data_IF_450814810304
#
_entry.id   IF_450814810304
#
_cell.length_a   1.000
_cell.length_b   1.000
_cell.length_c   1.000
_cell.angle_alpha   90.00
_cell.angle_beta   90.00
_cell.angle_gamma   90.00
#
_symmetry.space_group_name_H-M   'P 1'
#
loop_
_entity.id
_entity.type
_entity.pdbx_description
1 polymer ?
#
# COMPACT_ATOMS: atom_id res chain seq x y z
N UNK A 1 12.34 18.46 -4.87
CA UNK A 1 11.82 18.48 -3.54
C UNK A 1 12.74 18.20 -2.63
N UNK A 2 14.44 17.73 -2.91
CA UNK A 2 15.17 17.73 -1.86
C UNK A 2 16.64 18.87 -1.89
N UNK A 3 16.19 20.45 -1.81
CA UNK A 3 17.14 21.30 -2.15
C UNK A 3 16.11 21.78 -0.78
N UNK A 4 14.74 21.66 -0.51
CA UNK A 4 14.19 21.92 0.64
C UNK A 4 14.70 21.75 2.10
N UNK A 5 15.62 21.09 1.69
CA UNK A 5 16.32 20.17 2.68
C UNK A 5 17.54 21.77 3.56
N UNK A 6 17.73 22.54 2.68
CA UNK A 6 18.41 23.54 3.23
C UNK A 6 17.44 24.72 3.98
N UNK A 7 16.49 24.76 4.19
CA UNK A 7 15.79 25.42 4.57
C UNK A 7 15.53 24.99 6.18
N UNK A 8 15.96 23.78 6.87
CA UNK A 8 16.28 22.97 7.61
C UNK A 8 17.36 22.74 8.39
N UNK A 9 18.79 23.34 7.70
CA UNK A 9 19.82 22.74 7.88
C UNK A 9 20.65 21.18 8.03
N UNK A 10 19.59 20.52 7.15
CA UNK A 10 19.82 19.06 7.14
C UNK A 10 20.40 18.91 5.93
N UNK A 11 20.81 17.92 5.52
CA UNK A 11 21.16 17.54 4.34
C UNK A 11 20.08 16.52 2.82
N UNK A 12 20.19 17.24 1.75
CA UNK A 12 19.27 16.96 1.10
C UNK A 12 20.14 16.07 -0.18
N UNK A 13 19.15 14.82 -0.69
CA UNK A 13 19.84 13.75 -1.72
C UNK A 13 18.45 13.75 -2.64
N UNK A 14 19.11 14.01 -3.64
CA UNK A 14 17.91 13.29 -4.87
C UNK A 14 18.98 12.15 -5.67
N UNK A 15 17.84 11.30 -5.53
CA UNK A 15 17.83 9.87 -6.15
C UNK A 15 17.46 9.36 -7.06
N UNK A 16 17.77 8.09 -8.34
CA UNK A 16 17.17 7.77 -9.10
C UNK A 16 16.02 6.85 -8.15
N UNK A 17 14.77 6.67 -7.94
CA UNK A 17 13.87 6.13 -7.23
C UNK A 17 13.27 4.77 -8.17
N UNK A 18 14.29 4.54 -9.23
CA UNK A 18 14.12 3.54 -9.90
C UNK A 18 15.09 2.50 -10.41
N UNK A 19 16.43 2.88 -9.16
CA UNK A 19 17.32 2.07 -8.87
C UNK A 19 17.59 1.50 -7.16
N UNK A 20 16.58 0.56 -7.13
CA UNK A 20 17.13 0.03 -5.99
C UNK A 20 17.91 0.05 -4.97
N UNK A 21 19.13 -0.22 -6.04
CA UNK A 21 20.80 -0.01 -5.23
C UNK A 21 21.17 1.10 -4.42
N UNK A 22 20.91 1.91 -5.79
CA UNK A 22 21.14 3.71 -5.53
C UNK A 22 20.07 4.27 -3.90
N UNK A 23 18.97 3.36 -4.28
CA UNK A 23 18.10 4.32 -2.92
C UNK A 23 18.52 3.30 -1.40
N UNK A 24 18.76 1.80 -1.82
CA UNK A 24 19.23 1.38 -0.99
C UNK A 24 20.66 2.12 -0.07
N UNK A 25 21.82 2.18 -1.09
CA UNK A 25 23.01 2.82 -0.58
C UNK A 25 22.45 4.09 -0.02
N UNK A 26 22.01 5.00 -0.30
CA UNK A 26 21.52 6.70 0.06
C UNK A 26 20.56 6.35 1.50
N UNK A 27 19.90 5.04 1.18
CA UNK A 27 19.45 4.98 2.47
C UNK A 27 19.93 4.86 3.80
N UNK A 28 20.74 3.50 3.79
CA UNK A 28 21.75 3.14 4.41
C UNK A 28 22.45 4.21 4.92
N UNK A 29 23.29 4.84 4.04
CA UNK A 29 24.28 5.98 4.97
C UNK A 29 23.67 6.79 5.57
N UNK A 30 22.11 7.57 5.00
CA UNK A 30 20.91 8.90 5.99
C UNK A 30 20.88 7.93 7.19
N UNK A 31 20.44 6.66 7.59
CA UNK A 31 20.20 5.98 8.32
C UNK A 31 21.72 5.50 9.32
N UNK A 32 22.50 5.32 8.77
CA UNK A 32 24.01 5.54 9.79
C UNK A 32 24.25 6.38 10.32
N UNK A 33 24.39 7.78 9.49
CA UNK A 33 24.03 8.90 9.96
C UNK A 33 23.39 9.51 11.24
N UNK A 34 21.97 9.80 11.08
CA UNK A 34 20.77 9.38 12.07
C UNK A 34 21.16 8.95 13.07
N UNK A 35 21.63 7.57 12.83
CA UNK A 35 21.97 6.53 14.49
C UNK A 35 23.08 7.23 15.13
N UNK A 36 24.07 7.58 14.12
CA UNK A 36 25.16 8.34 14.76
C UNK A 36 25.25 9.16 15.86
N UNK A 37 23.78 10.09 15.56
CA UNK A 37 23.66 10.87 16.61
C UNK A 37 23.47 12.62 15.39
N UNK A 38 23.86 12.09 14.39
CA UNK A 38 24.29 13.28 13.40
C UNK A 38 23.14 14.08 12.61
N UNK A 39 21.67 13.64 13.27
CA UNK A 39 20.61 14.48 12.87
C UNK A 39 19.74 13.47 11.50
N UNK A 40 19.03 14.38 10.76
CA UNK A 40 18.34 13.35 9.55
C UNK A 40 18.91 14.09 8.62
N UNK A 41 18.94 13.32 7.65
CA UNK A 41 18.53 13.43 6.09
C UNK A 41 17.58 13.68 5.05
N UNK A 42 17.21 14.34 3.88
CA UNK A 42 15.52 14.44 3.34
C UNK A 42 16.82 13.61 2.42
N UNK A 43 16.01 12.35 1.22
CA UNK A 43 15.82 11.86 0.40
C UNK A 43 14.74 12.33 -0.53
N UNK A 44 14.82 12.70 -1.88
CA UNK A 44 13.85 12.22 -2.73
C UNK A 44 14.40 11.52 -3.81
N UNK A 45 13.11 10.15 -3.85
CA UNK A 45 13.12 9.31 -4.88
C UNK A 45 12.43 9.51 -5.94
N UNK A 46 13.16 10.14 -7.57
CA UNK A 46 12.72 10.22 -8.29
C UNK A 46 11.89 8.96 -8.73
N UNK A 47 10.39 8.87 -9.44
CA UNK A 47 10.08 8.00 -9.47
C UNK A 47 8.75 8.13 -9.64
N UNK A 48 7.95 7.34 -10.96
CA UNK A 48 6.66 7.37 -11.42
C UNK A 48 5.99 6.46 -11.16
N UNK A 49 4.21 7.38 -10.05
CA UNK A 49 3.34 6.17 -10.59
C UNK A 49 2.84 5.88 -11.79
N UNK A 50 3.15 4.45 -12.68
CA UNK A 50 2.82 3.66 -13.61
C UNK A 50 0.95 3.55 -13.16
N UNK A 51 0.42 3.05 -12.02
CA UNK A 51 -0.92 2.86 -12.19
C UNK A 51 -1.80 4.04 -12.15
N UNK A 52 -3.07 3.86 -11.79
CA UNK A 52 -4.10 4.81 -11.73
C UNK A 52 -3.69 5.34 -9.86
N UNK A 53 -3.98 6.77 -9.83
CA UNK A 53 -3.83 7.27 -7.95
C UNK A 53 -5.10 6.37 -7.56
N UNK A 54 -5.70 5.90 -7.78
CA UNK A 54 -6.95 4.74 -7.25
C UNK A 54 -8.05 4.55 -7.98
N UNK A 55 -8.79 3.38 -7.22
CA UNK A 55 -9.84 2.71 -8.14
C UNK A 55 -10.98 3.90 -9.08
N UNK A 56 -11.11 5.02 -8.75
CA UNK A 56 -12.16 5.99 -8.64
C UNK A 56 -11.37 6.90 -9.52
N UNK A 57 -10.43 6.44 -10.07
CA UNK A 57 -9.51 8.08 -10.49
C UNK A 57 -9.68 7.77 -12.44
N UNK A 58 -9.66 8.66 -12.87
CA UNK A 58 -8.66 8.59 -14.77
C UNK A 58 -7.41 9.33 -14.69
N UNK A 59 -6.70 9.00 -15.15
CA UNK A 59 -5.52 9.56 -14.99
C UNK A 59 -5.35 10.23 -17.05
N UNK A 60 -6.25 9.77 -17.71
CA UNK A 60 -6.65 10.08 -19.35
C UNK A 60 -6.41 12.01 -18.88
N UNK A 61 -7.19 12.18 -17.81
CA UNK A 61 -7.24 13.68 -17.79
C UNK A 61 -6.17 14.13 -17.39
N UNK A 62 -5.22 14.02 -17.10
CA UNK A 62 -4.33 15.29 -16.86
C UNK A 62 -2.79 14.04 -16.88
N UNK A 63 -2.60 13.23 -17.52
CA UNK A 63 -1.41 12.93 -18.26
C UNK A 63 -1.22 12.33 -19.34
N UNK A 64 -0.20 11.93 -20.32
CA UNK A 64 -0.48 11.44 -21.48
C UNK A 64 0.19 10.06 -21.52
N UNK A 65 -0.30 9.48 -22.38
CA UNK A 65 -0.15 7.32 -22.62
C UNK A 65 2.00 7.48 -23.13
N UNK A 66 2.13 8.51 -23.78
CA UNK A 66 3.36 8.77 -24.14
C UNK A 66 4.60 9.04 -23.02
N UNK A 67 4.31 9.97 -21.83
CA UNK A 67 4.78 9.88 -20.62
C UNK A 67 4.41 8.45 -19.98
N UNK A 68 3.71 8.07 -19.89
CA UNK A 68 3.33 6.76 -19.31
C UNK A 68 4.54 5.69 -20.03
N UNK A 69 4.70 5.98 -21.12
CA UNK A 69 5.14 4.93 -21.61
C UNK A 69 7.05 5.02 -21.58
N UNK A 70 7.17 6.40 -21.53
CA UNK A 70 8.48 6.79 -20.72
C UNK A 70 9.37 6.06 -19.95
N UNK A 71 7.95 6.18 -18.91
CA UNK A 71 8.27 5.74 -17.43
C UNK A 71 8.60 3.90 -17.43
N UNK A 72 7.72 3.32 -18.16
CA UNK A 72 7.21 1.99 -18.03
C UNK A 72 8.62 1.21 -18.41
N UNK A 73 9.30 1.91 -19.33
CA UNK A 73 10.61 1.41 -19.85
C UNK A 73 11.91 1.81 -18.93
N UNK A 74 11.45 2.85 -17.60
CA UNK A 74 12.24 2.77 -16.34
C UNK A 74 11.93 1.75 -15.46
N UNK A 75 11.24 0.90 -15.52
CA UNK A 75 10.80 0.01 -14.27
C UNK A 75 11.66 -0.42 -14.22
N UNK A 76 11.88 -0.19 -12.40
CA UNK A 76 12.76 -0.79 -11.29
C UNK A 76 13.38 -2.27 -11.27
N UNK A 77 12.21 -3.30 -11.40
CA UNK A 77 11.83 -4.72 -11.73
C UNK A 77 12.72 -5.01 -12.49
N UNK A 78 12.54 -4.68 -14.16
CA UNK A 78 12.94 -4.94 -15.32
C UNK A 78 14.47 -4.86 -15.00
N UNK A 79 14.78 -3.11 -14.34
CA UNK A 79 15.98 -2.91 -14.74
C UNK A 79 16.76 -4.21 -13.44
N UNK A 80 16.37 -4.54 -12.67
CA UNK A 80 17.20 -5.18 -10.96
C UNK A 80 16.95 -6.19 -11.17
N UNK A 81 16.18 -7.40 -12.37
CA UNK A 81 16.20 -8.06 -12.95
C UNK A 81 16.90 -8.97 -13.87
N UNK A 82 17.84 -7.91 -14.73
CA UNK A 82 18.60 -7.59 -15.41
C UNK A 82 19.92 -7.88 -14.73
N UNK A 83 19.81 -7.14 -13.52
CA UNK A 83 21.46 -7.37 -12.89
C UNK A 83 21.42 -8.55 -12.19
N UNK A 84 19.99 -9.43 -11.50
CA UNK A 84 19.98 -10.58 -10.82
C UNK A 84 20.92 -11.66 -11.69
N UNK A 85 19.58 -11.77 -12.99
CA UNK A 85 20.15 -12.76 -14.27
C UNK A 85 21.49 -12.43 -14.24
N UNK A 86 21.95 -11.14 -15.18
CA UNK A 86 24.01 -10.93 -15.11
C UNK A 86 24.79 -11.33 -14.11
N UNK A 87 23.98 -12.10 -12.80
CA UNK A 87 24.74 -12.47 -11.68
C UNK A 87 24.83 -13.71 -10.94
N UNK A 88 23.60 -14.09 -12.09
CA UNK A 88 23.20 -15.26 -11.21
C UNK A 88 23.05 -15.65 -9.98
N UNK A 89 22.27 -15.35 -9.56
CA UNK A 89 21.40 -13.99 -8.00
C UNK A 89 19.94 -14.24 -8.57
N UNK A 90 19.35 -14.58 -9.77
CA UNK A 90 17.76 -14.80 -9.48
C UNK A 90 17.67 -15.92 -9.60
N UNK A 91 17.00 -16.29 -8.42
CA UNK A 91 16.05 -17.66 -8.00
C UNK A 91 14.93 -17.78 -9.14
N UNK A 92 15.26 -19.35 -9.23
CA UNK A 92 13.81 -20.20 -10.10
C UNK A 92 12.43 -19.81 -9.37
N UNK A 93 11.31 -19.86 -9.55
CA UNK A 93 10.28 -20.59 -8.87
C UNK A 93 9.78 -18.89 -7.95
N UNK A 94 10.73 -17.77 -8.40
CA UNK A 94 10.34 -16.91 -7.46
C UNK A 94 8.96 -16.07 -7.58
N UNK A 95 8.78 -16.14 -8.79
CA UNK A 95 7.52 -15.72 -8.50
C UNK A 95 5.98 -16.16 -8.21
N UNK A 96 6.06 -17.46 -8.82
CA UNK A 96 5.07 -18.61 -8.27
C UNK A 96 4.98 -18.68 -7.20
N UNK A 97 6.22 -18.89 -6.21
CA UNK A 97 6.17 -18.53 -4.78
C UNK A 97 5.78 -17.28 -4.30
N UNK A 98 5.54 -16.04 -4.77
CA UNK A 98 5.24 -14.92 -4.45
C UNK A 98 3.46 -15.00 -4.54
N UNK A 99 3.62 -15.64 -5.62
CA UNK A 99 1.65 -15.63 -6.65
C UNK A 99 1.10 -16.86 -5.26
N UNK A 100 1.90 -17.48 -4.67
CA UNK A 100 0.96 -18.61 -3.74
C UNK A 100 0.89 -18.33 -2.54
N UNK A 101 1.72 -17.66 -1.99
CA UNK A 101 1.74 -16.70 -0.36
C UNK A 101 0.59 -15.76 -0.97
N UNK A 102 0.66 -15.01 -1.71
CA UNK A 102 -0.48 -13.85 -2.19
C UNK A 102 -1.76 -14.31 -2.05
N UNK A 103 -2.36 -15.77 -2.50
CA UNK A 103 -2.96 -16.31 -2.61
C UNK A 103 -3.57 -16.85 -1.34
N UNK A 104 -2.46 -17.29 -0.60
CA UNK A 104 -3.18 -18.05 0.60
C UNK A 104 -2.82 -16.67 1.65
N UNK A 105 -2.69 -15.10 1.64
CA UNK A 105 -2.98 -14.09 2.33
C UNK A 105 -4.74 -14.25 1.85
N UNK A 106 -5.02 -13.89 0.97
CA UNK A 106 -6.76 -13.59 0.65
C UNK A 106 -7.09 -14.78 1.21
N UNK A 107 -7.02 -16.06 0.86
CA UNK A 107 -7.90 -17.16 1.24
C UNK A 107 -8.18 -16.96 2.78
N UNK A 108 -7.05 -16.56 3.47
CA UNK A 108 -6.71 -16.18 4.96
C UNK A 108 -7.89 -15.35 5.36
N UNK A 109 -7.69 -14.05 4.50
CA UNK A 109 -8.90 -13.09 5.02
C UNK A 109 -10.14 -13.42 4.64
N UNK A 110 -10.23 -13.83 3.53
CA UNK A 110 -11.63 -14.12 3.28
C UNK A 110 -12.53 -15.52 4.34
N UNK A 111 -11.94 -16.10 4.54
CA UNK A 111 -11.93 -17.25 5.92
C UNK A 111 -12.30 -16.14 7.03
N UNK A 112 -11.85 -14.82 7.08
CA UNK A 112 -11.84 -14.29 8.50
C UNK A 112 -13.42 -13.73 8.60
N UNK A 113 -14.11 -14.13 10.08
CA UNK A 113 -15.84 -13.93 10.43
C UNK A 113 -15.89 -11.92 10.30
N UNK A 114 -17.09 -12.00 9.78
CA UNK A 114 -17.77 -10.37 9.73
C UNK A 114 -17.06 -10.17 11.20
N UNK A 115 -16.19 -8.40 11.49
CA UNK A 115 -16.31 -7.66 12.30
C UNK A 115 -17.33 -7.48 13.61
N UNK A 116 -17.34 -7.75 14.23
CA UNK A 116 -18.27 -7.28 15.56
C UNK A 116 -18.67 -5.76 15.13
N UNK A 117 -19.77 -5.15 14.41
CA UNK A 117 -19.73 -3.88 14.53
C UNK A 117 -20.01 -3.12 15.84
N UNK A 118 -19.84 -3.32 17.23
CA UNK A 118 -19.50 -3.08 18.49
C UNK A 118 -18.24 -2.80 18.79
N UNK A 119 -17.41 -3.17 17.48
CA UNK A 119 -15.49 -2.78 17.78
C UNK A 119 -15.42 -1.39 17.25
N UNK A 120 -16.41 -0.18 16.78
CA UNK A 120 -16.17 0.41 16.49
C UNK A 120 -15.90 1.84 17.83
N UNK A 121 -16.48 1.18 18.89
CA UNK A 121 -16.45 1.79 20.63
C UNK A 121 -14.94 1.81 20.84
N UNK A 122 -14.04 0.35 20.76
CA UNK A 122 -13.07 0.04 21.55
C UNK A 122 -12.18 0.66 21.34
N UNK A 123 -11.96 1.50 20.82
CA UNK A 123 -10.76 2.42 20.26
C UNK A 123 -10.33 3.78 20.54
N UNK A 124 -11.76 4.85 20.79
CA UNK A 124 -11.94 6.15 20.69
C UNK A 124 -11.20 6.53 21.62
N UNK A 125 -11.19 6.16 23.29
CA UNK A 125 -10.55 6.46 24.26
C UNK A 125 -10.18 5.07 24.80
N UNK A 126 -8.68 5.54 26.16
CA UNK A 126 -8.09 4.03 26.82
C UNK A 126 -9.24 3.54 27.65
N UNK A 127 -9.96 4.34 27.65
CA UNK A 127 -11.68 4.20 28.72
C UNK A 127 -12.64 4.71 28.24
N UNK A 128 -14.14 4.15 27.89
CA UNK A 128 -15.00 3.99 27.12
C UNK A 128 -15.71 5.19 28.19
N UNK A 129 -15.87 5.97 27.91
CA UNK A 129 -16.90 7.57 28.23
C UNK A 129 -18.26 6.80 28.45
N UNK A 130 -19.23 7.23 29.90
CA UNK A 130 -20.50 7.40 29.62
C UNK A 130 -21.09 7.18 28.82
N UNK A 131 -21.04 8.25 27.76
CA UNK A 131 -21.66 8.62 26.77
C UNK A 131 -21.64 7.39 25.72
N UNK A 132 -20.30 7.50 25.83
CA UNK A 132 -20.36 6.01 24.69
C UNK A 132 -20.32 4.21 25.00
N UNK A 133 -20.61 4.47 26.16
CA UNK A 133 -20.83 3.01 26.72
C UNK A 133 -22.62 2.98 26.55
N UNK A 134 -23.20 4.27 26.97
CA UNK A 134 -24.60 3.89 26.65
C UNK A 134 -25.31 4.08 24.81
N UNK A 135 -24.38 4.47 24.24
CA UNK A 135 -24.46 4.04 23.08
C UNK A 135 -24.05 2.52 22.30
N UNK A 136 -22.98 2.25 23.01
CA UNK A 136 -22.56 0.85 22.81
C UNK A 136 -23.54 0.05 23.20
N UNK A 137 -24.28 0.42 24.27
CA UNK A 137 -25.01 -1.11 24.77
C UNK A 137 -26.53 -0.69 24.13
N UNK A 138 -27.05 0.69 23.32
CA UNK A 138 -27.67 0.82 22.45
C UNK A 138 -27.86 0.32 21.10
N UNK A 139 -26.48 0.00 20.62
CA UNK A 139 -25.99 -0.51 19.31
C UNK A 139 -26.28 -2.46 19.44
N UNK A 140 -25.61 -2.56 20.53
CA UNK A 140 -25.77 -4.06 20.87
C UNK A 140 -27.53 -4.78 20.84
N UNK A 141 -28.32 -3.40 21.77
CA UNK A 141 -29.32 -4.15 21.57
C UNK A 141 -30.07 -4.44 20.05
N UNK A 142 -30.12 -3.36 19.10
CA UNK A 142 -29.90 -3.03 17.72
C UNK A 142 -29.77 -4.06 16.98
N UNK A 143 -28.56 -4.45 17.20
CA UNK A 143 -27.76 -6.06 16.35
C UNK A 143 -28.24 -7.38 16.96
N UNK A 144 -29.12 -7.23 17.87
CA UNK A 144 -29.70 -8.63 18.29
C UNK A 144 -30.73 -8.74 18.07
N UNK A 145 -31.46 -7.74 17.82
CA UNK A 145 -33.09 -7.16 17.18
C UNK A 145 -33.19 -7.59 15.63
N UNK A 146 -32.03 -7.34 14.88
CA UNK A 146 -32.09 -7.55 13.64
C UNK A 146 -31.46 -8.98 13.55
N UNK A 147 -30.83 -9.12 13.88
CA UNK A 147 -30.20 -10.83 13.76
C UNK A 147 -31.56 -12.13 13.74
N UNK A 148 -32.44 -11.35 14.84
CA UNK A 148 -33.86 -12.06 15.27
C UNK A 148 -35.15 -11.90 14.16
N UNK A 149 -34.48 -11.13 13.12
CA UNK A 149 -35.65 -11.33 11.71
C UNK A 149 -35.42 -12.14 10.57
N UNK A 150 -36.45 -13.27 10.32
CA UNK A 150 -36.17 -13.88 8.82
C UNK A 150 -35.53 -13.09 7.80
N UNK A 151 -34.58 -14.16 7.37
CA UNK A 151 -33.69 -13.66 6.45
C UNK A 151 -34.50 -12.97 5.04
N UNK A 152 -34.11 -11.91 4.97
CA UNK A 152 -34.74 -10.98 3.64
C UNK A 152 -33.40 -11.10 2.81
N UNK A 153 -33.17 -12.17 1.98
CA UNK A 153 -32.00 -12.77 1.38
C UNK A 153 -32.20 -11.45 0.62
N UNK A 154 -31.06 -10.69 0.31
CA UNK A 154 -30.89 -9.71 -0.44
C UNK A 154 -30.08 -10.19 -1.24
N UNK A 155 -30.37 -10.74 -2.88
CA UNK A 155 -29.94 -11.50 -3.39
C UNK A 155 -28.89 -10.82 -4.51
N UNK A 156 -28.50 -9.61 -4.03
CA UNK A 156 -27.63 -9.45 -4.74
C UNK A 156 -26.34 -9.51 -4.45
N UNK A 157 -25.57 -10.41 -4.38
CA UNK A 157 -24.14 -11.17 -4.39
C UNK A 157 -23.28 -10.14 -5.18
N UNK A 158 -22.63 -9.06 -4.40
CA UNK A 158 -21.87 -8.01 -5.22
C UNK A 158 -21.00 -8.49 -6.28
N UNK A 159 -21.07 -8.63 -7.42
CA UNK A 159 -20.38 -9.74 -8.75
C UNK A 159 -19.17 -9.24 -8.20
N UNK A 160 -18.16 -9.58 -8.22
CA UNK A 160 -16.38 -9.11 -7.94
C UNK A 160 -16.98 -8.06 -9.40
N UNK A 161 -16.69 -6.87 -9.30
CA UNK A 161 -16.62 -5.79 -10.09
C UNK A 161 -15.13 -6.00 -10.39
N UNK A 162 -14.97 -6.32 -11.65
CA UNK A 162 -13.50 -6.08 -11.64
C UNK A 162 -12.37 -5.04 -11.38
N UNK A 163 -11.82 -4.99 -10.82
CA UNK A 163 -10.67 -3.95 -10.21
C UNK A 163 -10.90 -2.76 -11.56
N UNK A 164 -11.17 -1.76 -11.72
CA UNK A 164 -11.34 -0.67 -12.86
C UNK A 164 -9.67 0.02 -12.90
N UNK A 165 -8.98 -0.27 -13.76
CA UNK A 165 -7.52 -0.09 -13.69
C UNK A 165 -6.28 -0.81 -13.16
N UNK A 166 -6.45 -1.27 -12.73
CA UNK A 166 -5.46 -2.69 -12.57
C UNK A 166 -4.85 -2.86 -13.76
N UNK A 167 -4.10 -2.42 -14.18
CA UNK A 167 -2.87 -2.89 -15.22
C UNK A 167 -2.28 -3.48 -14.59
N UNK A 168 -2.53 -5.21 -15.28
CA UNK A 168 -1.51 -5.91 -15.26
C UNK A 168 0.18 -5.31 -15.63
N UNK A 169 0.46 -5.28 -14.98
CA UNK A 169 2.46 -5.20 -15.08
C UNK A 169 2.66 -6.56 -15.91
N UNK A 170 3.02 -6.68 -16.99
CA UNK A 170 3.73 -7.49 -17.42
C UNK A 170 4.92 -7.98 -16.42
N UNK A 171 4.76 -8.91 -15.35
CA UNK A 171 6.28 -9.42 -14.54
C UNK A 171 7.24 -10.02 -15.47
#
# INVERSE_FOLDING_TARGET
>A
IAQKALAYGLPGIQVDGNDVLAVYAVAREAIERARAGDGPTLIECVTYRLGVHTTADDPTKYRSDAEVAMWEQKDPLTRFRAYLEKRNLLEEGLEQRVDDEIAEAIRRFEATPPANPLTMFDHVYAELPPDLRAQRDEAATRENTVSARPDETSTDQPGATPMRGQRLTRR
#
